data_IF_621091727792
#
_entry.id   IF_621091727792
#
_cell.length_a   1.000
_cell.length_b   1.000
_cell.length_c   1.000
_cell.angle_alpha   90.00
_cell.angle_beta   90.00
_cell.angle_gamma   90.00
#
_symmetry.space_group_name_H-M   'P 1'
#
loop_
_entity.id
_entity.type
_entity.pdbx_description
1 polymer ?
#
# COMPACT_ATOMS: atom_id res chain seq x y z
N UNK A 1 -14.30 -15.82 29.39
CA UNK A 1 -14.07 -14.51 29.23
C UNK A 1 -13.58 -14.64 27.44
N UNK A 2 -13.67 -13.77 25.96
CA UNK A 2 -13.23 -14.28 25.08
C UNK A 2 -12.19 -13.66 24.39
N UNK A 3 -11.17 -13.91 24.08
CA UNK A 3 -9.98 -12.88 23.32
C UNK A 3 -10.29 -12.89 21.98
N UNK A 4 -10.40 -11.91 21.50
CA UNK A 4 -9.92 -11.36 20.22
C UNK A 4 -8.76 -10.77 19.77
N UNK A 5 -8.25 -11.13 18.32
CA UNK A 5 -6.63 -10.86 17.95
C UNK A 5 -7.26 -9.90 17.01
N UNK A 6 -6.99 -8.58 16.46
CA UNK A 6 -6.75 -7.94 15.53
C UNK A 6 -5.44 -8.57 14.67
N UNK A 7 -5.83 -8.45 12.95
CA UNK A 7 -4.44 -8.97 12.27
C UNK A 7 -4.71 -7.39 11.34
N UNK A 8 -3.59 -6.61 10.88
CA UNK A 8 -3.68 -5.88 9.72
C UNK A 8 -2.17 -6.00 9.03
N UNK A 9 -2.58 -5.35 7.94
CA UNK A 9 -1.33 -5.75 7.13
C UNK A 9 -0.73 -4.26 6.31
N UNK A 10 0.43 -3.93 6.83
CA UNK A 10 1.07 -3.04 6.03
C UNK A 10 0.88 -2.82 4.75
N UNK A 11 0.47 -1.31 4.29
CA UNK A 11 0.22 -1.15 2.84
C UNK A 11 0.13 -2.67 1.57
N UNK A 12 -0.88 -3.30 1.89
CA UNK A 12 -1.01 -4.87 2.24
C UNK A 12 -1.23 -4.45 0.13
N UNK A 13 -1.80 -4.12 -0.54
CA UNK A 13 -1.46 -4.12 -2.02
C UNK A 13 -0.06 -3.92 -2.45
N UNK A 14 0.86 -2.85 -1.87
CA UNK A 14 2.00 -2.18 -2.41
C UNK A 14 2.78 -3.83 -2.06
N UNK A 15 2.47 -4.24 -0.94
CA UNK A 15 3.62 -5.35 0.01
C UNK A 15 3.33 -6.71 -0.79
N UNK A 16 2.03 -7.22 -1.35
CA UNK A 16 1.66 -8.04 -2.56
C UNK A 16 2.72 -7.81 -3.48
N UNK A 17 2.50 -6.74 -4.26
CA UNK A 17 3.07 -6.24 -5.65
C UNK A 17 4.63 -6.50 -5.34
N UNK A 18 5.36 -6.02 -4.29
CA UNK A 18 6.78 -6.50 -3.66
C UNK A 18 7.13 -8.08 -3.94
N UNK A 19 6.85 -8.80 -3.32
CA UNK A 19 6.54 -10.41 -3.51
C UNK A 19 7.13 -11.03 -5.05
N UNK A 20 5.88 -10.06 -5.63
CA UNK A 20 5.71 -10.57 -7.31
C UNK A 20 7.14 -9.57 -8.12
N UNK A 21 7.57 -8.62 -7.67
CA UNK A 21 7.90 -7.66 -8.24
C UNK A 21 9.51 -7.28 -7.37
N UNK A 22 9.81 -7.84 -7.05
CA UNK A 22 11.02 -7.52 -5.89
C UNK A 22 11.60 -6.57 -6.07
N UNK A 23 12.20 -5.68 -7.37
CA UNK A 23 12.55 -4.50 -7.82
C UNK A 23 12.12 -3.67 -7.06
N UNK A 24 10.82 -3.56 -6.98
CA UNK A 24 10.07 -2.42 -6.19
C UNK A 24 10.25 -2.18 -4.61
N UNK A 25 11.09 -3.12 -4.13
CA UNK A 25 11.53 -2.43 -3.13
C UNK A 25 12.50 -1.28 -2.94
N UNK A 26 12.04 -0.44 -1.60
CA UNK A 26 12.87 0.72 -1.84
C UNK A 26 12.29 1.83 -2.90
N UNK A 27 11.54 1.27 -4.14
CA UNK A 27 10.99 2.30 -4.60
C UNK A 27 9.08 2.46 -4.27
N UNK A 28 8.84 4.21 -4.53
CA UNK A 28 7.74 4.74 -4.73
C UNK A 28 6.76 3.91 -5.51
N UNK A 29 6.08 3.10 -4.94
CA UNK A 29 4.82 2.68 -5.25
C UNK A 29 3.07 3.21 -4.86
N UNK A 30 2.44 3.22 -6.04
CA UNK A 30 0.81 3.88 -5.93
C UNK A 30 0.25 2.36 -6.38
N UNK A 31 -1.04 1.92 -5.62
CA UNK A 31 -1.75 1.02 -6.31
C UNK A 31 -3.08 1.94 -6.81
N UNK A 32 -3.40 1.36 -7.63
CA UNK A 32 -4.80 2.13 -8.26
C UNK A 32 -6.19 1.16 -8.25
N UNK A 33 -6.96 1.57 -7.88
CA UNK A 33 -8.88 0.62 -7.74
C UNK A 33 -8.78 0.47 -9.33
N UNK A 34 -9.51 0.38 -10.00
CA UNK A 34 -9.41 -0.44 -11.22
C UNK A 34 -10.17 0.81 -12.18
N UNK A 35 -9.67 1.26 -13.24
CA UNK A 35 -10.40 2.51 -14.36
C UNK A 35 -10.85 4.13 -13.09
N UNK A 36 -10.75 3.82 -12.42
CA UNK A 36 -11.35 5.37 -11.08
C UNK A 36 -10.17 5.90 -11.12
N UNK A 37 -8.89 6.11 -11.54
CA UNK A 37 -7.62 6.58 -10.75
C UNK A 37 -7.54 6.99 -9.51
N UNK A 38 -8.29 6.40 -8.14
CA UNK A 38 -8.11 6.24 -7.28
C UNK A 38 -7.13 6.12 -7.23
N UNK A 39 -6.64 6.07 -5.81
CA UNK A 39 -5.63 5.74 -4.86
C UNK A 39 -6.08 4.86 -3.96
N UNK A 40 -5.87 3.50 -4.14
CA UNK A 40 -6.11 2.28 -3.26
C UNK A 40 -5.06 1.84 -1.78
N UNK A 41 -3.38 2.21 -2.40
CA UNK A 41 -2.62 1.59 -1.46
C UNK A 41 -1.72 2.35 -1.94
N UNK A 42 -0.47 2.82 -0.74
CA UNK A 42 0.64 3.74 -1.66
C UNK A 42 1.87 3.15 -0.19
N UNK A 43 2.99 2.91 -0.74
CA UNK A 43 4.43 2.43 -0.12
C UNK A 43 4.38 3.43 0.92
N UNK A 44 5.61 3.57 1.60
CA UNK A 44 5.94 4.27 2.94
C UNK A 44 6.63 5.40 1.80
N UNK A 45 7.48 4.74 1.29
CA UNK A 45 8.52 6.07 -0.03
C UNK A 45 7.35 6.88 -0.94
N UNK A 46 6.45 6.49 -1.00
CA UNK A 46 5.59 6.68 -1.76
C UNK A 46 4.75 8.18 -1.01
N UNK A 47 4.52 7.76 0.35
CA UNK A 47 3.48 8.38 1.36
C UNK A 47 4.39 9.67 1.50
N UNK A 48 5.94 9.84 1.37
CA UNK A 48 6.81 10.74 2.24
C UNK A 48 6.83 11.49 0.93
N UNK A 49 6.72 11.16 -0.28
CA UNK A 49 7.01 12.23 -1.44
C UNK A 49 5.86 13.33 -1.58
N UNK A 50 4.16 13.24 -1.05
CA UNK A 50 3.47 13.94 -1.44
C UNK A 50 2.44 14.28 -0.42
N UNK A 51 1.21 14.93 -0.31
CA UNK A 51 0.82 15.07 0.77
C UNK A 51 -0.43 14.19 0.85
N UNK A 52 -1.17 14.00 2.07
CA UNK A 52 -1.60 12.68 2.45
C UNK A 52 -2.51 12.41 1.99
N UNK A 53 -3.31 12.91 0.78
CA UNK A 53 -4.94 12.13 0.16
C UNK A 53 -4.44 12.30 -1.33
N UNK A 54 -5.01 11.30 -2.14
CA UNK A 54 -4.78 11.12 -3.37
C UNK A 54 -5.78 10.08 -3.47
N UNK A 55 -7.15 10.88 -3.01
CA UNK A 55 -8.72 11.05 -3.59
C UNK A 55 -9.13 11.99 -4.41
#
# INVERSE_FOLDING_TARGET
MELFGLVDCNNFYCSCERVFHPDLIGKPVVVLSNNDGCVIARSNEAKALGPRRLQ
#
